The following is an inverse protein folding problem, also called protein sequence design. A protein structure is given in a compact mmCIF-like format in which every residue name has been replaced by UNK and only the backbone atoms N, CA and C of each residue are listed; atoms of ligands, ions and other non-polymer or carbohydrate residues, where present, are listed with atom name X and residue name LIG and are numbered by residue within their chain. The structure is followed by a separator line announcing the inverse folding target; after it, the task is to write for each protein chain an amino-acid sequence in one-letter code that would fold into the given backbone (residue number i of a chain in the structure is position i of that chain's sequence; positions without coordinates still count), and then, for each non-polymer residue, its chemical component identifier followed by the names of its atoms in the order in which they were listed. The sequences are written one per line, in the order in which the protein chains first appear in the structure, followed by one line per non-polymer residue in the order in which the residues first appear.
data_IF_498365720944
#
_entry.id   IF_498365720944
#
_cell.length_a   1.000
_cell.length_b   1.000
_cell.length_c   1.000
_cell.angle_alpha   90.00
_cell.angle_beta   90.00
_cell.angle_gamma   90.00
#
_symmetry.space_group_name_H-M   'P 1'
#
loop_
_entity.id
_entity.type
_entity.pdbx_description
1 polymer ?
#
# COMPACT_ATOMS: atom_id res chain seq x y z
N UNK A 1 28.41 -36.92 32.67
CA UNK A 1 28.49 -36.03 33.30
C UNK A 1 27.40 -34.43 33.08
N UNK A 2 27.12 -34.26 33.27
CA UNK A 2 25.78 -33.57 33.49
C UNK A 2 26.22 -32.06 34.06
N UNK A 3 25.70 -31.32 32.96
CA UNK A 3 26.04 -29.81 33.26
C UNK A 3 24.85 -29.26 33.78
N UNK A 4 24.93 -28.82 34.96
CA UNK A 4 24.31 -27.86 36.21
C UNK A 4 24.35 -26.62 35.30
N UNK A 5 23.20 -26.08 34.82
CA UNK A 5 23.24 -24.70 34.51
C UNK A 5 22.87 -24.09 35.58
N UNK A 6 23.52 -23.13 36.48
CA UNK A 6 23.33 -22.50 37.46
C UNK A 6 22.09 -21.51 37.40
N UNK A 7 21.04 -21.27 37.64
CA UNK A 7 20.32 -20.29 37.67
C UNK A 7 20.03 -19.56 38.51
N UNK A 8 20.16 -18.28 38.20
CA UNK A 8 20.75 -16.93 38.95
C UNK A 8 18.94 -16.71 39.24
N UNK A 9 18.68 -16.77 40.21
CA UNK A 9 17.43 -16.45 41.10
C UNK A 9 17.28 -15.04 41.26
N UNK A 10 16.92 -14.34 40.41
CA UNK A 10 16.83 -12.95 41.08
C UNK A 10 15.67 -12.09 41.44
N UNK A 11 14.86 -12.09 42.81
CA UNK A 11 13.57 -12.05 43.49
C UNK A 11 12.91 -10.81 42.12
N UNK A 12 11.89 -11.86 41.43
CA UNK A 12 10.62 -10.38 41.54
C UNK A 12 10.59 -9.22 40.24
N UNK A 13 10.46 -9.51 39.38
CA UNK A 13 10.37 -9.11 37.90
C UNK A 13 10.71 -10.03 36.85
N UNK A 14 9.39 -10.54 36.46
CA UNK A 14 10.02 -11.01 34.75
C UNK A 14 10.26 -9.79 34.00
N UNK A 15 10.81 -8.96 33.40
CA UNK A 15 10.74 -7.82 32.61
C UNK A 15 10.83 -8.78 31.52
N UNK A 16 10.35 -9.04 30.84
CA UNK A 16 9.79 -9.44 29.41
C UNK A 16 9.80 -7.66 28.95
N UNK A 17 11.19 -7.45 28.65
CA UNK A 17 10.73 -6.04 27.81
C UNK A 17 10.49 -6.05 26.51
N UNK A 18 9.85 -5.17 26.87
CA UNK A 18 8.13 -5.38 25.56
C UNK A 18 8.68 -5.10 24.13
N UNK A 19 8.68 -6.72 23.45
CA UNK A 19 8.48 -6.08 21.85
C UNK A 19 6.69 -5.63 22.02
N UNK A 20 6.77 -4.67 21.92
CA UNK A 20 5.87 -3.58 21.29
C UNK A 20 4.85 -5.35 20.25
N UNK A 21 3.96 -5.21 20.36
CA UNK A 21 2.87 -6.16 18.63
C UNK A 21 3.50 -5.48 17.72
N UNK A 22 4.47 -5.80 17.09
CA UNK A 22 4.99 -4.65 15.35
C UNK A 22 3.81 -5.68 14.55
N UNK A 23 3.06 -5.08 14.77
CA UNK A 23 1.78 -5.59 13.77
C UNK A 23 2.34 -4.26 12.14
N UNK A 24 1.73 -5.17 10.81
CA UNK A 24 1.99 -4.61 10.17
C UNK A 24 0.73 -3.08 9.95
N UNK A 25 0.83 -2.44 9.49
CA UNK A 25 0.18 -1.30 9.14
C UNK A 25 -0.67 -1.76 8.27
N UNK A 26 -2.57 -1.85 8.58
CA UNK A 26 -3.46 -2.00 7.60
C UNK A 26 -3.52 -1.15 6.53
N UNK A 27 -3.01 -0.19 6.04
CA UNK A 27 -2.76 0.89 5.40
C UNK A 27 -2.73 -0.09 4.14
N UNK A 28 -3.45 0.45 2.71
CA UNK A 28 -3.41 -0.14 1.59
C UNK A 28 -2.30 0.05 1.27
N UNK A 29 -1.18 0.78 1.19
CA UNK A 29 0.24 1.01 0.54
C UNK A 29 0.94 -0.09 1.14
N UNK A 30 0.50 -0.44 2.59
CA UNK A 30 1.29 -1.93 3.47
C UNK A 30 0.80 -3.10 2.45
N UNK A 31 -0.34 -2.91 1.77
CA UNK A 31 -0.37 -4.51 1.68
C UNK A 31 -0.31 -4.91 0.19
N UNK A 32 -0.01 -6.53 0.12
CA UNK A 32 -0.04 -7.26 -0.76
C UNK A 32 -0.99 -6.94 -2.23
N UNK A 33 -0.46 -6.83 -3.08
CA UNK A 33 -1.53 -7.30 -4.28
C UNK A 33 -2.84 -8.36 -3.87
N UNK A 34 -2.36 -9.47 -3.66
CA UNK A 34 -3.51 -10.49 -3.18
C UNK A 34 -4.09 -9.69 -1.96
N UNK A 35 -3.56 -9.44 -0.82
CA UNK A 35 -4.55 -8.51 0.35
C UNK A 35 -5.79 -7.60 -0.12
N UNK A 36 -5.23 -6.84 -1.42
CA UNK A 36 -5.72 -5.78 -2.25
C UNK A 36 -7.07 -6.03 -2.64
N UNK A 37 -6.44 -7.47 -3.95
CA UNK A 37 -7.42 -8.54 -4.34
C UNK A 37 -8.07 -8.98 -3.28
N UNK A 38 -8.51 -9.41 -2.38
CA UNK A 38 -9.41 -10.12 -1.26
C UNK A 38 -10.14 -9.01 -1.20
N UNK A 39 -9.84 -7.69 -0.70
CA UNK A 39 -10.74 -6.97 -0.34
C UNK A 39 -11.47 -6.17 -1.01
N UNK A 40 -11.27 -6.67 -2.02
CA UNK A 40 -11.35 -5.33 -3.18
C UNK A 40 -10.98 -4.06 -3.66
N UNK A 41 -10.12 -3.63 -3.05
CA UNK A 41 -9.77 -2.44 -3.07
C UNK A 41 -9.89 -1.98 -4.80
N UNK A 42 -10.75 -0.47 -4.42
CA UNK A 42 -10.86 0.85 -5.79
C UNK A 42 -9.81 2.05 -5.23
N UNK A 43 -9.29 2.63 -6.06
CA UNK A 43 -8.37 4.08 -6.08
C UNK A 43 -7.16 3.47 -6.32
N UNK A 44 -6.43 4.85 -5.92
CA UNK A 44 -5.11 5.15 -6.06
C UNK A 44 -4.15 4.28 -5.45
N UNK A 45 -3.26 3.57 -5.37
CA UNK A 45 -2.45 3.47 -4.48
C UNK A 45 -0.54 3.86 -4.43
N UNK A 46 0.46 5.05 -3.59
CA UNK A 46 1.90 5.07 -3.57
C UNK A 46 2.48 3.81 -3.46
N UNK A 47 2.65 2.49 -4.25
CA UNK A 47 3.49 2.18 -3.79
C UNK A 47 5.10 1.78 -3.93
N UNK A 48 5.43 2.52 -2.69
CA UNK A 48 6.63 2.53 -2.11
C UNK A 48 7.45 1.66 -1.90
N UNK A 49 7.30 0.73 -2.40
CA UNK A 49 8.30 -0.01 -2.75
C UNK A 49 8.51 -0.37 -3.87
N UNK A 50 8.37 0.12 -4.77
CA UNK A 50 8.48 -0.03 -6.60
C UNK A 50 8.65 1.55 -7.09
N UNK A 51 8.10 2.33 -6.38
CA UNK A 51 7.86 3.38 -6.41
C UNK A 51 7.18 4.09 -7.54
N UNK A 52 5.72 3.32 -7.64
CA UNK A 52 4.85 3.69 -8.71
C UNK A 52 3.59 3.86 -8.05
N UNK A 53 3.04 4.73 -8.60
CA UNK A 53 1.38 5.27 -8.59
C UNK A 53 0.48 3.76 -9.51
N UNK A 54 -0.44 3.50 -8.63
CA UNK A 54 -0.99 2.24 -9.11
C UNK A 54 -2.61 2.43 -8.95
N UNK A 55 -3.30 2.21 -9.98
CA UNK A 55 -4.61 2.35 -10.72
C UNK A 55 -5.72 1.35 -10.15
N UNK A 56 -6.17 0.86 -8.93
CA UNK A 56 -7.31 -0.05 -9.37
C UNK A 56 -8.71 0.08 -9.50
N UNK A 57 -9.35 -1.08 -9.52
CA UNK A 57 -10.58 -1.30 -9.14
C UNK A 57 -11.65 -2.50 -8.85
N UNK A 58 -11.97 -2.83 -7.76
CA UNK A 58 -12.12 -3.87 -7.30
C UNK A 58 -11.62 -5.19 -7.40
N UNK A 59 -10.10 -4.12 -6.51
CA UNK A 59 -9.28 -5.48 -6.38
C UNK A 59 -8.16 -5.79 -7.37
N UNK A 60 -8.61 -5.56 -8.75
CA UNK A 60 -7.72 -5.82 -9.69
C UNK A 60 -6.97 -4.42 -10.49
N UNK A 61 -5.28 -4.43 -10.55
CA UNK A 61 -4.86 -3.36 -10.95
C UNK A 61 -4.77 -3.37 -12.23
N UNK A 62 -5.45 -2.12 -12.49
CA UNK A 62 -5.57 -1.73 -14.17
C UNK A 62 -4.72 -0.80 -14.79
N UNK A 63 -3.71 -0.54 -14.16
CA UNK A 63 -2.47 0.28 -14.67
C UNK A 63 -1.27 0.88 -13.51
N UNK A 64 -0.12 0.82 -13.94
CA UNK A 64 0.46 1.61 -13.34
C UNK A 64 1.71 2.50 -13.80
N UNK A 65 1.75 4.11 -13.49
CA UNK A 65 3.21 4.25 -13.67
C UNK A 65 3.97 4.63 -12.90
N UNK A 66 5.57 4.58 -13.27
CA UNK A 66 6.59 5.40 -12.31
C UNK A 66 6.18 6.39 -11.18
N UNK A 67 7.08 6.69 -10.14
CA UNK A 67 6.50 8.53 -9.72
C UNK A 67 7.46 9.08 -10.58
N UNK A 68 8.32 8.93 -10.31
CA UNK A 68 9.85 9.78 -11.88
C UNK A 68 8.89 10.27 -13.32
N UNK A 69 8.42 9.07 -13.48
CA UNK A 69 7.61 9.62 -15.09
C UNK A 69 6.24 9.96 -14.94
N UNK A 70 5.29 9.90 -13.38
CA UNK A 70 4.46 10.55 -13.40
C UNK A 70 4.85 12.14 -12.51
N UNK A 71 5.90 12.79 -12.42
CA UNK A 71 6.37 13.95 -12.06
C UNK A 71 6.70 14.35 -13.01
N UNK A 72 7.70 14.11 -13.54
CA UNK A 72 8.32 14.27 -14.98
C UNK A 72 7.08 14.59 -15.93
N UNK A 73 6.26 14.32 -16.25
CA UNK A 73 5.15 13.92 -17.05
C UNK A 73 3.39 14.08 -16.40
N UNK A 74 2.91 14.89 -15.70
CA UNK A 74 2.11 14.43 -15.35
C UNK A 74 0.58 13.99 -16.32
N UNK A 75 0.56 14.13 -17.98
CA UNK A 75 -0.09 14.13 -18.70
C UNK A 75 -0.38 12.82 -19.06
N UNK A 76 0.65 12.04 -18.16
CA UNK A 76 1.19 10.19 -18.60
C UNK A 76 -0.46 9.89 -17.57
N UNK A 77 -0.26 10.18 -16.54
CA UNK A 77 -0.91 9.83 -15.49
C UNK A 77 -2.38 10.20 -15.85
N UNK A 78 -2.57 11.36 -16.56
CA UNK A 78 -3.93 11.83 -16.56
C UNK A 78 -4.59 11.29 -18.17
N UNK A 79 -3.44 10.85 -18.83
CA UNK A 79 -3.92 9.66 -19.96
C UNK A 79 -4.69 8.00 -19.05
N UNK A 80 -3.92 7.55 -18.68
CA UNK A 80 -3.68 6.09 -17.68
C UNK A 80 -5.43 6.45 -17.06
N UNK A 81 -6.01 7.86 -16.78
CA UNK A 81 -6.82 7.59 -15.89
C UNK A 81 -8.08 7.75 -16.92
N UNK A 82 -7.51 8.43 -18.16
CA UNK A 82 -8.44 8.33 -19.72
C UNK A 82 -9.16 7.18 -20.08
N UNK A 83 -7.57 6.60 -20.25
CA UNK A 83 -7.78 5.25 -21.05
C UNK A 83 -8.63 4.24 -19.82
N UNK A 84 -8.49 4.02 -18.63
CA UNK A 84 -8.81 3.08 -17.44
C UNK A 84 -10.26 3.27 -17.49
N UNK A 85 -10.66 4.65 -17.07
CA UNK A 85 -12.18 5.34 -17.24
C UNK A 85 -12.93 5.83 -18.17
N UNK A 86 -12.46 5.64 -19.32
CA UNK A 86 -12.80 6.16 -20.78
C UNK A 86 -13.22 7.50 -20.39
N UNK A 87 -12.56 8.42 -19.45
CA UNK A 87 -13.09 9.80 -19.75
C UNK A 87 -12.36 10.69 -21.16
N UNK A 88 -14.04 10.96 -21.43
CA UNK A 88 -14.12 12.19 -22.42
C UNK A 88 -14.47 13.51 -22.44
N UNK A 89 -13.93 14.20 -23.07
CA UNK A 89 -14.17 15.82 -22.40
C UNK A 89 -15.62 15.84 -22.58
N UNK A 90 -16.12 16.37 -21.47
CA UNK A 90 -17.39 17.20 -20.98
C UNK A 90 -17.48 18.13 -21.82
N UNK A 91 -18.34 18.90 -22.44
CA UNK A 91 -18.51 20.20 -22.87
C UNK A 91 -19.87 20.37 -21.93
N UNK A 92 -19.74 21.26 -21.20
CA UNK A 92 -20.92 21.52 -20.78
C UNK A 92 -21.46 22.99 -21.38
N UNK A 93 -22.39 22.27 -22.07
CA UNK A 93 -23.44 23.42 -22.41
C UNK A 93 -23.76 24.53 -21.67
N UNK A 94 -23.81 25.68 -21.61
CA UNK A 94 -24.26 26.50 -20.50
C UNK A 94 -25.56 26.76 -20.39
N UNK A 95 -26.80 25.93 -19.41
CA UNK A 95 -28.37 26.18 -19.68
C UNK A 95 -28.18 27.67 -19.64
N UNK A 96 -29.29 28.15 -20.80
CA UNK A 96 -29.73 29.61 -20.97
C UNK A 96 -30.43 29.87 -19.84
#
# INVERSE_FOLDING_TARGET
MEKSHVGIIVKGKNVTDGMEDFNRPSHPDFMTAKELKDMKFSGTRHNSLVDSIEIWTTGDLRGSIGVADATAKPELLEALYAHIFSLTEVKLENPR
#
